data_IF_447722651542
#
_entry.id   IF_447722651542
#
_cell.length_a   1.000
_cell.length_b   1.000
_cell.length_c   1.000
_cell.angle_alpha   90.00
_cell.angle_beta   90.00
_cell.angle_gamma   90.00
#
_symmetry.space_group_name_H-M   'P 1'
#
loop_
_entity.id
_entity.type
_entity.pdbx_description
1 polymer ?
#
# COMPACT_ATOMS: atom_id res chain seq x y z
N UNK A 1 -38.00 18.54 -11.59
CA UNK A 1 -36.91 17.98 -11.67
C UNK A 1 -36.20 17.39 -10.66
N UNK A 2 -36.23 15.78 -11.02
CA UNK A 2 -34.71 14.93 -9.83
C UNK A 2 -33.55 14.85 -10.74
N UNK A 3 -32.72 15.24 -9.81
CA UNK A 3 -31.16 14.99 -10.16
C UNK A 3 -30.71 13.64 -9.66
N UNK A 4 -30.46 12.68 -10.49
CA UNK A 4 -30.30 10.95 -10.18
C UNK A 4 -28.51 10.55 -10.71
N UNK A 5 -28.23 10.22 -9.66
CA UNK A 5 -26.93 9.34 -9.71
C UNK A 5 -26.80 7.88 -9.50
N UNK A 6 -26.72 7.74 -11.06
CA UNK A 6 -26.21 5.82 -11.02
C UNK A 6 -25.38 5.79 -10.76
N UNK A 7 -24.83 4.59 -10.27
CA UNK A 7 -23.24 4.19 -10.22
C UNK A 7 -23.79 2.29 -10.40
N UNK A 8 -24.79 1.82 -11.01
CA UNK A 8 -24.83 0.31 -11.20
C UNK A 8 -25.28 0.35 -12.66
N UNK A 9 -26.04 -0.73 -12.92
CA UNK A 9 -27.13 -0.65 -14.67
C UNK A 9 -27.46 0.69 -15.07
N UNK A 10 -27.58 1.41 -14.50
CA UNK A 10 -28.39 2.50 -14.82
C UNK A 10 -27.50 3.45 -15.31
N UNK A 11 -26.16 3.52 -14.85
CA UNK A 11 -24.81 4.03 -15.68
C UNK A 11 -25.34 3.98 -17.38
N UNK A 12 -26.12 3.45 -17.92
CA UNK A 12 -26.14 2.66 -19.36
C UNK A 12 -27.53 3.98 -19.39
N UNK A 13 -26.98 5.37 -20.63
CA UNK A 13 -27.91 6.12 -20.92
C UNK A 13 -29.31 5.31 -21.35
N UNK A 14 -29.06 4.45 -22.73
CA UNK A 14 -30.58 3.41 -23.29
C UNK A 14 -31.20 2.97 -21.74
N UNK A 15 -30.72 2.41 -20.37
CA UNK A 15 -31.26 2.19 -19.81
C UNK A 15 -31.92 2.59 -18.83
N UNK A 16 -31.65 4.04 -19.17
CA UNK A 16 -32.04 4.99 -18.18
C UNK A 16 -32.81 5.60 -19.02
N UNK A 17 -33.41 5.57 -20.53
CA UNK A 17 -34.03 6.02 -21.64
C UNK A 17 -35.50 5.27 -21.83
N UNK A 18 -35.26 4.09 -21.81
CA UNK A 18 -35.82 3.08 -21.14
C UNK A 18 -37.18 3.05 -20.69
N UNK A 19 -36.63 3.84 -19.59
CA UNK A 19 -37.73 4.37 -18.16
C UNK A 19 -37.79 5.79 -18.38
N UNK A 20 -37.39 6.66 -18.34
CA UNK A 20 -37.50 8.27 -18.66
C UNK A 20 -37.00 8.63 -19.73
N UNK A 21 -37.70 8.56 -21.11
CA UNK A 21 -37.44 8.77 -22.13
C UNK A 21 -37.16 10.31 -22.31
N UNK A 22 -37.19 11.16 -21.33
CA UNK A 22 -36.77 12.62 -21.76
C UNK A 22 -35.67 13.21 -20.72
N UNK A 23 -35.16 11.61 -20.01
CA UNK A 23 -33.94 12.06 -19.09
C UNK A 23 -32.83 13.04 -19.97
N UNK A 24 -31.81 13.28 -19.03
CA UNK A 24 -31.02 13.78 -20.03
C UNK A 24 -29.35 13.73 -19.43
N UNK A 25 -28.30 13.43 -19.84
CA UNK A 25 -27.26 13.21 -18.90
C UNK A 25 -26.34 14.54 -19.21
N UNK A 26 -25.99 14.50 -17.28
CA UNK A 26 -25.55 15.70 -17.07
C UNK A 26 -23.54 15.15 -17.58
N UNK A 27 -23.42 14.37 -16.85
CA UNK A 27 -22.44 13.76 -17.10
C UNK A 27 -21.91 13.01 -16.18
N UNK A 28 -20.34 12.69 -16.33
CA UNK A 28 -20.09 11.90 -14.88
C UNK A 28 -19.61 12.65 -13.72
N UNK A 29 -19.66 11.88 -12.73
CA UNK A 29 -19.71 12.01 -11.00
C UNK A 29 -18.98 11.12 -10.36
N UNK A 30 -18.36 11.32 -8.93
CA UNK A 30 -18.51 10.62 -8.08
C UNK A 30 -19.21 10.59 -6.58
N UNK A 31 -19.18 10.21 -6.07
CA UNK A 31 -19.64 9.53 -4.57
C UNK A 31 -18.78 9.53 -4.19
N UNK A 32 -18.11 10.38 -2.98
CA UNK A 32 -17.14 10.36 -1.74
C UNK A 32 -17.93 9.85 -0.34
N UNK A 33 -16.74 9.29 -0.10
CA UNK A 33 -17.04 8.56 0.86
C UNK A 33 -18.28 7.26 1.43
N UNK A 34 -18.36 6.70 0.50
CA UNK A 34 -19.41 5.41 -0.04
C UNK A 34 -18.19 4.40 -1.01
N UNK A 35 -18.33 3.37 -0.63
CA UNK A 35 -18.14 1.84 -1.46
C UNK A 35 -19.38 1.33 -1.95
N UNK A 36 -19.16 0.84 -3.02
CA UNK A 36 -19.61 -0.32 -3.89
C UNK A 36 -19.93 -1.52 -2.61
N UNK A 37 -21.17 -1.58 -2.61
CA UNK A 37 -21.12 -3.27 -2.01
C UNK A 37 -22.07 -3.99 -3.05
N UNK A 38 -22.10 -5.55 -2.81
CA UNK A 38 -22.75 -6.42 -3.15
C UNK A 38 -23.59 -7.04 -2.42
N UNK A 39 -24.66 -6.89 -1.14
CA UNK A 39 -25.28 -7.03 -0.36
C UNK A 39 -26.55 -7.60 -0.81
N UNK A 40 -26.82 -7.66 -2.84
CA UNK A 40 -28.28 -8.35 -2.64
C UNK A 40 -28.36 -9.20 -3.84
N UNK A 41 -28.64 -9.98 -3.93
CA UNK A 41 -29.30 -11.15 -5.16
C UNK A 41 -30.11 -10.55 -6.38
N UNK A 42 -29.62 -10.52 -7.24
CA UNK A 42 -30.65 -10.26 -8.03
C UNK A 42 -31.63 -11.84 -8.46
N UNK A 43 -32.93 -11.50 -8.36
CA UNK A 43 -33.94 -12.41 -8.90
C UNK A 43 -34.01 -12.75 -9.75
N UNK A 44 -33.48 -12.24 -11.21
CA UNK A 44 -33.11 -12.61 -12.62
C UNK A 44 -31.92 -13.71 -12.71
N UNK A 45 -30.68 -13.18 -11.84
CA UNK A 45 -29.70 -13.96 -12.37
C UNK A 45 -28.65 -14.29 -11.26
N UNK A 46 -29.56 -14.47 -9.65
CA UNK A 46 -28.96 -15.07 -8.65
C UNK A 46 -27.91 -14.61 -8.19
N UNK A 47 -27.20 -13.81 -9.31
CA UNK A 47 -26.12 -13.12 -8.54
C UNK A 47 -25.97 -11.68 -7.72
N UNK A 48 -25.05 -10.99 -7.07
CA UNK A 48 -25.07 -9.75 -6.68
C UNK A 48 -25.44 -8.62 -7.42
N UNK A 49 -26.15 -7.47 -7.37
CA UNK A 49 -26.20 -6.58 -8.09
C UNK A 49 -25.79 -5.20 -7.32
N UNK A 50 -25.47 -4.16 -7.70
CA UNK A 50 -24.61 -2.78 -7.15
C UNK A 50 -25.33 -2.49 -5.97
N UNK A 51 -24.77 -1.92 -4.76
CA UNK A 51 -25.59 -1.41 -3.73
C UNK A 51 -24.38 -0.22 -2.88
N UNK A 52 -24.79 1.33 -2.82
CA UNK A 52 -23.87 1.96 -1.81
C UNK A 52 -23.94 1.61 -0.95
N UNK A 53 -22.84 1.99 0.01
CA UNK A 53 -22.98 2.13 1.70
C UNK A 53 -22.05 2.60 2.00
N UNK A 54 -22.02 3.93 3.29
CA UNK A 54 -21.04 4.66 3.43
C UNK A 54 -19.74 3.69 4.03
N UNK A 55 -18.57 4.62 3.31
CA UNK A 55 -17.41 3.90 3.48
C UNK A 55 -15.99 5.18 3.46
N UNK A 56 -16.22 5.69 4.90
CA UNK A 56 -15.32 6.70 4.45
C UNK A 56 -13.83 6.06 3.70
N UNK A 57 -13.02 7.25 3.07
CA UNK A 57 -12.10 6.83 2.68
C UNK A 57 -11.92 6.01 0.98
N UNK A 58 -13.28 5.86 0.75
CA UNK A 58 -13.93 5.24 -0.45
C UNK A 58 -14.60 6.12 -1.37
N UNK A 59 -14.79 5.27 -2.37
CA UNK A 59 -15.50 6.68 -3.54
C UNK A 59 -15.91 5.17 -4.75
N UNK A 60 -17.06 6.05 -5.00
CA UNK A 60 -18.16 5.10 -5.78
C UNK A 60 -18.15 6.35 -7.43
N UNK A 61 -17.81 5.36 -8.37
CA UNK A 61 -17.85 6.52 -9.88
C UNK A 61 -19.86 6.05 -10.37
N UNK A 62 -19.51 7.27 -10.78
CA UNK A 62 -21.59 7.03 -11.85
C UNK A 62 -21.66 8.39 -12.63
N UNK A 63 -22.32 8.11 -13.29
CA UNK A 63 -23.27 9.31 -13.84
C UNK A 63 -24.36 10.16 -13.04
N UNK A 64 -24.48 11.36 -13.67
CA UNK A 64 -25.74 12.31 -12.90
C UNK A 64 -26.54 12.52 -14.22
N UNK A 65 -27.68 12.52 -14.11
CA UNK A 65 -28.99 12.72 -15.03
C UNK A 65 -30.11 13.58 -14.58
N UNK A 66 -30.33 14.35 -15.16
CA UNK A 66 -31.52 14.74 -14.87
C UNK A 66 -32.98 14.58 -15.34
N UNK A 67 -33.92 14.36 -14.59
CA UNK A 67 -34.98 13.54 -14.86
C UNK A 67 -36.22 14.23 -14.90
N UNK A 68 -37.29 14.29 -15.72
CA UNK A 68 -38.42 15.15 -15.22
C UNK A 68 -39.44 14.37 -14.05
N UNK A 69 -39.95 14.87 -13.24
CA UNK A 69 -40.73 14.61 -11.86
C UNK A 69 -41.63 13.60 -12.44
N UNK A 70 -42.28 13.67 -13.74
CA UNK A 70 -43.43 12.77 -14.40
C UNK A 70 -42.84 11.41 -14.85
N UNK A 71 -41.55 11.50 -15.23
CA UNK A 71 -40.86 10.25 -15.42
C UNK A 71 -40.55 9.25 -14.02
N UNK A 72 -40.07 10.33 -12.94
CA UNK A 72 -39.50 9.77 -12.21
C UNK A 72 -39.65 8.56 -11.75
N UNK A 73 -41.17 8.12 -11.34
CA UNK A 73 -41.64 6.99 -11.23
C UNK A 73 -41.41 5.78 -12.35
N UNK A 74 -40.77 5.85 -13.38
CA UNK A 74 -40.27 5.27 -14.24
C UNK A 74 -39.18 4.43 -13.83
N UNK A 75 -38.63 5.37 -13.03
CA UNK A 75 -37.25 4.88 -12.34
C UNK A 75 -37.27 4.07 -10.98
N UNK A 76 -37.98 4.59 -10.45
CA UNK A 76 -38.48 3.92 -8.66
C UNK A 76 -39.07 2.99 -9.29
N UNK A 77 -40.15 2.45 -10.03
CA UNK A 77 -40.53 1.08 -10.83
C UNK A 77 -39.20 0.57 -11.34
N UNK A 78 -38.31 0.67 -12.10
CA UNK A 78 -36.89 -0.41 -12.24
C UNK A 78 -36.69 -0.73 -11.16
N UNK A 79 -35.84 0.35 -10.14
CA UNK A 79 -35.15 0.25 -8.64
C UNK A 79 -35.73 -1.04 -8.26
N UNK A 80 -37.36 -1.35 -8.34
CA UNK A 80 -38.29 -2.08 -7.37
C UNK A 80 -38.37 -0.77 -5.87
N UNK A 81 -38.31 0.42 -6.08
CA UNK A 81 -38.40 1.17 -4.83
C UNK A 81 -40.21 1.16 -4.57
N UNK A 82 -41.00 1.99 -5.46
CA UNK A 82 -42.40 0.54 -5.48
C UNK A 82 -43.22 -0.17 -4.68
N UNK A 83 -42.22 -1.52 -4.55
CA UNK A 83 -42.66 -2.31 -3.87
C UNK A 83 -43.36 -2.77 -2.66
N UNK A 84 -44.02 -3.45 -2.16
CA UNK A 84 -44.24 -3.80 -1.49
C UNK A 84 -43.40 -3.87 0.15
N UNK A 85 -42.56 -4.74 -0.63
CA UNK A 85 -41.16 -4.68 0.00
C UNK A 85 -40.58 -4.54 -0.87
N UNK A 86 -39.86 -2.65 -0.85
CA UNK A 86 -38.94 -2.29 -1.58
C UNK A 86 -37.62 -3.54 -2.01
N UNK A 87 -36.99 -3.42 -2.97
CA UNK A 87 -36.02 -3.93 -3.36
C UNK A 87 -34.69 -2.43 -3.22
N UNK A 88 -34.84 -1.69 -3.08
CA UNK A 88 -34.18 -0.20 -2.87
C UNK A 88 -35.09 1.03 -2.45
N UNK A 89 -34.23 1.98 -1.45
CA UNK A 89 -34.91 2.84 -0.88
C UNK A 89 -33.76 3.96 -1.63
N UNK A 90 -34.78 5.29 -1.70
CA UNK A 90 -34.29 6.29 -2.63
C UNK A 90 -33.24 7.10 -1.27
N UNK A 91 -32.32 7.27 -1.69
CA UNK A 91 -31.11 8.15 -0.58
C UNK A 91 -31.12 9.65 -1.27
N UNK A 92 -30.95 10.61 -0.36
CA UNK A 92 -30.18 11.84 -0.76
C UNK A 92 -28.70 11.72 -0.72
N UNK A 93 -28.01 11.99 -1.96
CA UNK A 93 -26.33 12.21 -1.77
C UNK A 93 -25.88 13.49 -2.46
N UNK A 94 -24.56 13.59 -1.98
CA UNK A 94 -23.85 14.86 -2.37
C UNK A 94 -22.66 13.93 -3.11
N UNK A 95 -22.96 14.50 -4.34
CA UNK A 95 -22.15 13.98 -5.71
C UNK A 95 -21.23 14.78 -6.36
N UNK A 96 -20.15 14.67 -6.53
CA UNK A 96 -18.82 15.74 -7.37
C UNK A 96 -19.25 15.49 -8.59
N UNK A 97 -19.77 16.67 -9.37
CA UNK A 97 -19.72 17.23 -10.92
C UNK A 97 -18.65 16.84 -11.78
N UNK A 98 -18.03 16.37 -12.19
CA UNK A 98 -16.54 16.82 -13.55
C UNK A 98 -17.20 17.55 -14.06
N UNK A 99 -18.61 17.40 -14.86
CA UNK A 99 -18.87 18.64 -15.92
C UNK A 99 -18.95 20.06 -15.29
N UNK A 100 -19.93 20.09 -13.94
CA UNK A 100 -19.74 21.74 -13.49
C UNK A 100 -18.91 21.95 -12.49
N UNK A 101 -17.88 20.78 -12.39
CA UNK A 101 -16.48 21.12 -11.29
C UNK A 101 -17.43 21.83 -9.65
N UNK A 102 -18.81 20.95 -9.16
CA UNK A 102 -19.07 21.62 -7.91
C UNK A 102 -19.76 20.03 -7.40
N UNK A 103 -20.01 20.43 -6.15
CA UNK A 103 -20.91 19.08 -5.31
C UNK A 103 -22.31 19.82 -5.83
N UNK A 104 -23.50 18.85 -5.91
CA UNK A 104 -24.64 18.85 -6.30
C UNK A 104 -25.27 17.69 -5.24
N UNK A 105 -26.72 17.86 -4.99
CA UNK A 105 -27.08 17.13 -4.26
C UNK A 105 -28.60 16.44 -4.78
N UNK A 106 -28.24 15.17 -5.39
CA UNK A 106 -28.86 14.33 -5.74
C UNK A 106 -29.48 13.26 -5.27
N UNK A 107 -30.44 12.71 -5.67
CA UNK A 107 -31.51 11.49 -5.60
C UNK A 107 -30.12 9.91 -5.84
N UNK A 108 -30.11 9.11 -5.20
CA UNK A 108 -29.60 8.17 -5.55
C UNK A 108 -30.41 6.74 -5.02
N UNK A 109 -30.15 5.28 -5.32
CA UNK A 109 -30.30 4.12 -4.61
C UNK A 109 -29.25 3.40 -3.28
N UNK A 110 -30.25 2.87 -2.29
CA UNK A 110 -29.26 1.86 -1.65
C UNK A 110 -30.53 0.62 -1.39
N UNK A 111 -29.88 -0.45 -0.90
CA UNK A 111 -30.81 -1.67 -1.09
C UNK A 111 -31.26 -1.31 0.52
N UNK A 112 -32.44 -1.66 0.32
CA UNK A 112 -33.70 -1.82 1.66
C UNK A 112 -32.89 -3.08 2.75
N UNK A 113 -33.20 -3.69 2.51
CA UNK A 113 -32.72 -4.61 3.54
C UNK A 113 -31.12 -5.44 2.88
N UNK A 114 -30.21 -5.03 2.72
CA UNK A 114 -28.96 -6.13 2.51
C UNK A 114 -28.54 -6.86 3.59
N UNK A 115 -28.16 -8.35 2.26
CA UNK A 115 -27.37 -9.45 3.41
C UNK A 115 -26.37 -8.98 3.48
N UNK A 116 -25.99 -9.53 5.18
CA UNK A 116 -24.07 -8.90 5.38
C UNK A 116 -22.99 -9.67 4.33
N UNK A 117 -23.40 -11.44 3.74
CA UNK A 117 -22.60 -11.65 3.04
C UNK A 117 -22.61 -11.22 1.30
N UNK A 118 -21.71 -10.40 0.78
CA UNK A 118 -21.87 -10.00 -0.38
C UNK A 118 -21.25 -11.03 -1.40
N UNK A 119 -21.86 -10.98 -2.36
CA UNK A 119 -21.93 -11.87 -3.55
C UNK A 119 -21.18 -11.24 -4.52
N UNK A 120 -20.71 -11.95 -5.67
CA UNK A 120 -19.66 -11.37 -6.89
C UNK A 120 -21.20 -11.63 -7.76
N UNK A 121 -21.23 -10.26 -8.44
CA UNK A 121 -22.24 -10.03 -9.76
C UNK A 121 -22.07 -10.81 -10.70
N UNK A 122 -22.26 -11.51 -11.41
CA UNK A 122 -22.48 -11.72 -13.04
C UNK A 122 -20.93 -10.90 -14.05
N UNK A 123 -20.78 -11.58 -14.70
CA UNK A 123 -19.42 -11.72 -15.68
C UNK A 123 -20.28 -10.31 -16.80
N UNK A 124 -21.66 -10.43 -16.67
CA UNK A 124 -22.51 -10.01 -17.85
C UNK A 124 -22.47 -8.47 -17.79
N UNK A 125 -23.09 -8.26 -16.57
CA UNK A 125 -23.72 -7.37 -15.30
C UNK A 125 -22.09 -6.30 -15.21
N UNK A 126 -21.13 -6.72 -14.81
CA UNK A 126 -19.58 -6.19 -14.97
C UNK A 126 -19.34 -6.03 -15.76
N UNK A 127 -19.11 -6.96 -16.94
CA UNK A 127 -19.40 -6.50 -18.32
C UNK A 127 -20.17 -4.86 -18.79
N UNK A 128 -21.04 -4.74 -18.66
CA UNK A 128 -21.81 -3.53 -18.87
C UNK A 128 -21.64 -2.19 -18.01
N UNK A 129 -21.18 -2.47 -16.85
CA UNK A 129 -20.82 -1.55 -15.77
C UNK A 129 -19.36 -0.84 -16.81
N UNK A 130 -18.25 -2.04 -16.89
CA UNK A 130 -17.49 -1.80 -17.23
C UNK A 130 -17.26 -0.87 -18.80
N UNK A 131 -17.89 -1.00 -19.35
CA UNK A 131 -18.29 -0.25 -21.16
C UNK A 131 -18.65 1.12 -20.71
N UNK A 132 -19.64 1.54 -19.80
CA UNK A 132 -19.43 2.69 -19.45
C UNK A 132 -18.59 3.43 -18.99
N UNK A 133 -17.32 2.80 -17.64
CA UNK A 133 -16.63 3.62 -17.08
C UNK A 133 -15.40 3.78 -17.84
N UNK A 134 -15.27 2.84 -18.67
CA UNK A 134 -14.33 2.96 -19.75
C UNK A 134 -14.80 4.32 -20.96
N UNK A 135 -16.19 4.83 -21.29
CA UNK A 135 -16.81 5.57 -21.67
C UNK A 135 -16.03 7.02 -21.22
N UNK A 136 -16.56 6.38 -20.24
CA UNK A 136 -16.02 7.59 -18.78
C UNK A 136 -14.98 8.41 -18.41
N UNK A 137 -13.85 7.58 -19.40
CA UNK A 137 -12.58 7.70 -19.18
C UNK A 137 -11.89 7.33 -17.59
N UNK A 138 -12.62 6.03 -16.37
CA UNK A 138 -12.23 6.33 -15.84
C UNK A 138 -10.58 4.94 -15.16
N UNK A 139 -9.83 5.07 -15.73
CA UNK A 139 -9.08 4.16 -15.75
C UNK A 139 -8.61 3.32 -14.46
N UNK A 140 -8.46 4.15 -12.90
CA UNK A 140 -8.76 3.07 -12.12
C UNK A 140 -9.95 2.51 -11.57
N UNK A 141 -10.68 2.62 -12.08
CA UNK A 141 -12.14 2.40 -11.66
C UNK A 141 -12.83 0.99 -12.75
N UNK A 142 -12.03 1.53 -13.87
CA UNK A 142 -11.88 0.26 -15.20
C UNK A 142 -11.53 -0.94 -14.49
N UNK A 143 -10.09 -0.86 -13.63
CA UNK A 143 -9.43 -1.73 -13.43
C UNK A 143 -9.54 -2.48 -12.57
N UNK A 144 -10.42 -1.85 -11.35
CA UNK A 144 -11.32 -2.28 -10.30
C UNK A 144 -12.45 -3.49 -10.82
N UNK A 145 -13.64 -3.11 -11.67
CA UNK A 145 -14.13 -3.75 -12.40
C UNK A 145 -13.89 -4.75 -13.53
N UNK A 146 -12.69 -5.03 -14.11
CA UNK A 146 -12.22 -5.96 -14.94
C UNK A 146 -11.75 -7.09 -13.65
N UNK A 147 -10.47 -6.17 -12.90
CA UNK A 147 -10.33 -7.65 -11.19
C UNK A 147 -12.07 -8.46 -10.93
N UNK A 148 -12.76 -7.37 -10.68
CA UNK A 148 -14.22 -8.45 -9.99
C UNK A 148 -14.44 -8.99 -11.40
N UNK A 149 -14.72 -8.43 -12.67
CA UNK A 149 -14.96 -9.73 -13.67
C UNK A 149 -14.48 -10.97 -14.03
N UNK A 150 -13.50 -10.50 -13.48
CA UNK A 150 -12.14 -12.06 -13.59
C UNK A 150 -12.97 -13.20 -12.59
N UNK A 151 -13.10 -12.22 -11.06
CA UNK A 151 -13.14 -12.98 -9.68
C UNK A 151 -14.39 -13.55 -10.13
N UNK A 152 -15.51 -13.16 -11.07
CA UNK A 152 -16.80 -14.00 -11.34
C UNK A 152 -17.07 -14.71 -12.48
N UNK A 153 -15.75 -14.88 -13.09
CA UNK A 153 -16.06 -15.94 -14.14
C UNK A 153 -14.86 -17.19 -13.28
N UNK A 154 -14.19 -17.31 -12.15
CA UNK A 154 -13.30 -18.41 -11.45
C UNK A 154 -14.78 -19.72 -11.32
N UNK A 155 -14.49 -20.71 -11.13
CA UNK A 155 -14.93 -22.28 -11.17
C UNK A 155 -15.35 -22.32 -9.68
N UNK A 156 -15.20 -21.67 -9.07
CA UNK A 156 -14.95 -22.16 -7.04
C UNK A 156 -15.08 -20.56 -6.86
N UNK A 157 -16.21 -19.70 -7.04
CA UNK A 157 -16.13 -18.55 -6.35
C UNK A 157 -16.20 -18.47 -4.99
N UNK A 158 -14.48 -17.95 -4.71
CA UNK A 158 -14.56 -17.10 -3.60
C UNK A 158 -15.11 -16.47 -2.75
N UNK A 159 -16.27 -16.30 -1.73
CA UNK A 159 -16.36 -15.15 -0.82
C UNK A 159 -16.08 -13.73 -1.47
N UNK A 160 -16.89 -12.53 -1.87
CA UNK A 160 -16.29 -11.48 -2.47
C UNK A 160 -15.44 -11.07 -1.64
N UNK A 161 -15.67 -10.73 -0.26
CA UNK A 161 -15.13 -10.24 0.81
C UNK A 161 -14.31 -11.24 1.50
N UNK A 162 -13.32 -11.29 1.29
CA UNK A 162 -12.18 -12.24 2.46
C UNK A 162 -10.71 -11.28 2.39
N UNK A 163 -10.92 -11.38 3.90
CA UNK A 163 -9.35 -10.39 4.34
C UNK A 163 -10.25 -8.72 4.66
N UNK A 164 -8.95 -7.65 4.68
CA UNK A 164 -9.51 -6.46 4.97
C UNK A 164 -9.43 -5.85 3.60
N UNK A 165 -10.76 -4.71 4.07
CA UNK A 165 -10.96 -3.65 3.36
C UNK A 165 -9.72 -2.52 3.17
N UNK A 166 -9.57 -2.47 1.94
CA UNK A 166 -7.88 -1.68 1.34
C UNK A 166 -8.81 0.18 1.27
N UNK A 167 -8.42 0.50 2.26
CA UNK A 167 -8.23 2.64 1.76
C UNK A 167 -6.70 3.16 1.36
N UNK A 168 -6.95 4.08 1.06
CA UNK A 168 -5.83 5.02 1.45
C UNK A 168 -5.86 5.55 2.34
N UNK A 169 -3.96 5.83 2.76
CA UNK A 169 -3.86 7.11 3.86
C UNK A 169 -4.35 7.91 3.70
N UNK A 170 -4.93 8.79 4.75
CA UNK A 170 -5.96 9.34 4.47
C UNK A 170 -4.68 10.94 5.35
N UNK A 171 -3.76 10.21 5.83
CA UNK A 171 -2.97 11.18 6.57
C UNK A 171 -1.33 11.20 6.22
N UNK A 172 -1.41 11.84 4.89
CA UNK A 172 0.52 12.11 4.16
C UNK A 172 1.00 12.92 5.27
N UNK A 173 1.01 13.80 5.85
CA UNK A 173 1.38 14.53 7.24
C UNK A 173 2.06 14.26 8.30
N UNK A 174 1.30 13.03 8.59
CA UNK A 174 1.59 12.39 10.14
C UNK A 174 2.47 10.78 10.09
N UNK A 175 2.64 10.25 8.72
CA UNK A 175 3.00 8.97 8.54
C UNK A 175 5.16 9.19 8.35
N UNK A 176 5.75 10.22 8.21
CA UNK A 176 7.02 10.41 8.29
C UNK A 176 7.84 9.09 7.62
N UNK A 177 6.68 8.84 6.56
CA UNK A 177 8.03 7.68 5.63
C UNK A 177 7.76 6.14 6.27
N UNK A 178 7.03 6.16 7.63
CA UNK A 178 7.13 5.03 8.17
C UNK A 178 6.11 3.62 8.37
N UNK A 179 5.06 4.10 7.20
CA UNK A 179 4.09 3.29 7.42
C UNK A 179 3.52 2.87 6.20
N UNK A 180 3.61 1.49 6.22
CA UNK A 180 3.25 0.65 4.54
C UNK A 180 2.21 0.18 4.62
N UNK A 181 1.41 -0.43 5.59
CA UNK A 181 0.23 -0.64 6.20
C UNK A 181 -0.44 -0.92 7.49
N UNK A 182 -1.22 0.37 7.84
CA UNK A 182 -1.94 0.17 9.03
C UNK A 182 -3.15 -0.35 9.42
N UNK A 183 -3.15 -1.07 10.47
CA UNK A 183 -4.19 -2.06 10.72
C UNK A 183 -4.86 -1.87 12.20
N UNK A 184 -6.43 -2.11 12.92
CA UNK A 184 -6.86 -1.88 13.91
C UNK A 184 -6.20 -3.08 14.34
N UNK A 185 -5.61 -3.08 15.88
CA UNK A 185 -4.82 -4.12 16.81
C UNK A 185 -5.41 -5.58 16.82
N UNK A 186 -7.23 -4.95 17.16
CA UNK A 186 -8.27 -6.15 17.39
C UNK A 186 -8.19 -7.14 15.81
N UNK A 187 -8.21 -6.47 14.86
CA UNK A 187 -8.27 -7.39 13.66
C UNK A 187 -7.56 -8.17 13.58
N UNK A 188 -5.81 -7.97 13.67
CA UNK A 188 -4.74 -8.39 13.64
C UNK A 188 -4.30 -9.21 14.84
N UNK A 189 -4.82 -8.98 15.83
CA UNK A 189 -4.30 -9.90 17.24
C UNK A 189 -2.79 -9.18 17.60
N UNK A 190 -2.74 -10.29 18.62
CA UNK A 190 -1.61 -9.80 19.14
C UNK A 190 -0.19 -10.21 18.35
N UNK A 191 0.31 -9.12 17.44
CA UNK A 191 1.06 -8.88 16.18
C UNK A 191 2.70 -9.03 17.35
N UNK A 192 3.46 -10.32 17.23
CA UNK A 192 4.88 -9.90 17.39
C UNK A 192 5.63 -8.69 17.20
N UNK A 193 5.78 -8.59 15.51
CA UNK A 193 6.37 -8.01 14.43
C UNK A 193 6.08 -6.57 14.07
N UNK A 194 6.90 -6.12 13.89
CA UNK A 194 6.33 -4.90 13.25
C UNK A 194 6.67 -4.82 11.47
N UNK A 195 6.58 -6.09 10.77
CA UNK A 195 6.20 -6.49 9.77
C UNK A 195 5.20 -7.17 9.38
N UNK A 196 4.58 -7.29 8.59
CA UNK A 196 3.59 -8.13 7.58
C UNK A 196 4.05 -8.94 6.23
N UNK A 197 3.23 -9.83 5.74
CA UNK A 197 3.13 -10.19 4.48
C UNK A 197 1.40 -9.31 3.83
N UNK A 198 1.56 -9.39 3.02
CA UNK A 198 0.29 -8.12 2.36
C UNK A 198 0.34 -8.80 0.63
N UNK A 199 -1.21 -9.28 0.49
CA UNK A 199 -0.97 -9.96 -0.39
C UNK A 199 -2.55 -9.46 -1.33
N UNK A 200 -2.30 -9.44 -2.34
CA UNK A 200 -3.52 -9.09 -3.43
C UNK A 200 -3.39 -9.47 -4.77
N UNK A 201 -4.35 -10.35 -5.21
CA UNK A 201 -4.64 -10.98 -6.81
C UNK A 201 -3.19 -12.08 -7.03
N UNK A 202 -2.75 -12.66 -6.17
CA UNK A 202 -1.92 -13.36 -6.41
C UNK A 202 -0.22 -12.96 -6.00
N UNK A 203 0.01 -11.25 -5.95
CA UNK A 203 1.45 -10.63 -5.73
C UNK A 203 0.74 -10.67 -4.12
N UNK A 204 2.59 -10.89 -3.89
CA UNK A 204 2.75 -10.83 -1.92
C UNK A 204 3.87 -10.01 -1.71
N UNK A 205 4.13 -9.35 -0.76
CA UNK A 205 5.30 -8.56 -0.15
C UNK A 205 5.33 -8.75 1.34
N UNK A 206 6.44 -8.11 1.98
CA UNK A 206 7.05 -7.76 3.05
C UNK A 206 6.18 -6.58 2.98
N UNK A 207 5.48 -5.99 4.17
CA UNK A 207 4.81 -4.27 4.34
C UNK A 207 5.52 -3.89 5.56
N UNK A 208 5.99 -2.65 5.94
CA UNK A 208 5.82 -2.31 7.61
C UNK A 208 4.52 -1.91 8.07
N UNK A 209 4.28 -2.93 9.47
CA UNK A 209 3.07 -2.65 9.49
C UNK A 209 2.88 -1.69 11.08
N UNK A 210 1.62 -1.36 10.97
CA UNK A 210 1.66 -0.03 12.14
C UNK A 210 0.06 -0.96 12.79
N UNK A 211 -0.13 -0.54 14.14
CA UNK A 211 -1.35 -1.15 14.91
C UNK A 211 -2.14 0.39 15.18
N UNK A 212 -2.75 0.41 14.77
CA UNK A 212 -3.63 2.12 15.14
C UNK A 212 -5.70 1.83 15.33
N UNK A 213 -5.57 2.40 16.54
CA UNK A 213 -6.48 2.14 16.72
C UNK A 213 -7.84 2.96 16.28
N UNK A 214 -7.40 4.13 15.36
CA UNK A 214 -8.28 4.81 14.31
C UNK A 214 -8.87 4.38 12.91
N UNK A 215 -7.96 3.42 13.00
CA UNK A 215 -8.50 2.42 11.67
C UNK A 215 -9.36 1.74 11.73
N UNK A 216 -10.45 1.56 11.06
CA UNK A 216 -11.97 0.45 11.42
C UNK A 216 -11.45 -1.03 10.88
N UNK A 217 -12.12 -1.83 12.33
CA UNK A 217 -12.09 -2.79 12.61
C UNK A 217 -12.30 -3.69 10.73
N UNK A 218 -11.58 -4.80 10.66
CA UNK A 218 -12.15 -5.30 9.37
C UNK A 218 -11.28 -4.56 8.01
N UNK A 219 -10.50 -3.41 8.25
CA UNK A 219 -10.42 -2.88 7.26
C UNK A 219 -8.50 -2.00 7.56
N UNK A 220 -7.80 -2.02 6.54
CA UNK A 220 -6.47 -1.08 6.78
C UNK A 220 -6.44 -0.10 5.60
N UNK A 221 -5.25 0.89 6.28
CA UNK A 221 -5.06 1.86 5.48
C UNK A 221 -3.33 1.39 4.82
N UNK A 222 -3.65 1.66 3.35
CA UNK A 222 -2.36 1.10 2.80
C UNK A 222 -1.95 2.56 2.12
N UNK A 223 -0.15 2.86 2.26
CA UNK A 223 0.45 3.67 0.54
C UNK A 223 0.15 3.51 -0.18
N UNK A 224 0.46 4.84 -1.12
CA UNK A 224 0.26 4.43 -2.27
C UNK A 224 1.18 3.54 -3.13
N UNK A 225 2.75 3.26 -2.71
CA UNK A 225 3.48 2.57 -3.32
C UNK A 225 3.36 1.57 -3.25
N UNK A 226 2.77 0.97 -1.86
CA UNK A 226 2.34 -0.68 -1.77
C UNK A 226 1.16 -1.11 -2.49
N UNK A 227 0.61 -0.21 -2.84
CA UNK A 227 -1.06 -0.44 -3.70
C UNK A 227 -0.09 -0.66 -4.93
N UNK A 228 0.18 0.22 -5.67
CA UNK A 228 0.70 0.09 -6.96
C UNK A 228 1.90 -1.04 -7.15
N UNK A 229 2.57 -1.27 -5.89
CA UNK A 229 3.44 -2.83 -6.35
C UNK A 229 2.63 -3.76 -5.96
N UNK A 230 1.60 -3.97 -5.71
CA UNK A 230 0.46 -5.31 -5.41
C UNK A 230 -0.29 -4.84 -6.71
N UNK A 231 -0.37 -3.92 -7.54
CA UNK A 231 -1.18 -4.06 -9.14
C UNK A 231 -2.25 -3.24 -8.53
N UNK A 232 -2.72 -2.28 -7.14
CA UNK A 232 -3.56 -1.72 -6.98
C UNK A 232 -3.25 0.05 -8.65
N UNK A 233 -4.19 0.06 -8.77
CA UNK A 233 -3.67 1.31 -9.47
C UNK A 233 -4.77 2.44 -9.22
N UNK A 234 -4.36 3.65 -8.96
CA UNK A 234 -4.93 4.92 -9.11
C UNK A 234 -4.68 4.85 -7.50
N UNK A 235 -5.31 6.73 -7.34
CA UNK A 235 -5.36 7.14 -6.07
C UNK A 235 -6.43 6.34 -5.19
N UNK A 236 -7.58 6.21 -5.44
CA UNK A 236 -8.56 5.88 -4.84
C UNK A 236 -8.47 3.98 -4.60
N UNK A 237 -8.99 3.46 -3.83
CA UNK A 237 -9.83 2.11 -4.00
C UNK A 237 -10.94 2.12 -3.48
N UNK A 238 -11.33 1.38 -4.48
CA UNK A 238 -12.53 0.95 -4.94
C UNK A 238 -13.44 -0.18 -4.51
N UNK A 239 -13.24 -0.51 -3.13
CA UNK A 239 -13.20 -1.53 -2.16
C UNK A 239 -12.55 -2.99 -2.73
N UNK A 240 -11.44 -2.78 -2.72
CA UNK A 240 -10.78 -3.73 -2.80
C UNK A 240 -10.53 -4.82 -1.38
N UNK A 241 -9.94 -6.36 -1.68
CA UNK A 241 -9.53 -7.00 0.23
C UNK A 241 -8.40 -7.39 -0.49
N UNK A 242 -7.80 -6.98 1.15
CA UNK A 242 -6.67 -7.68 0.93
C UNK A 242 -6.42 -8.69 2.00
N UNK A 243 -4.88 -9.97 1.87
CA UNK A 243 -4.89 -11.07 3.06
C UNK A 243 -3.46 -9.83 3.62
N UNK A 244 -3.91 -9.54 5.16
CA UNK A 244 -2.58 -8.96 5.94
C UNK A 244 -2.40 -10.10 6.88
N UNK A 245 -0.98 -10.93 7.09
CA UNK A 245 -0.60 -11.73 8.03
C UNK A 245 0.19 -11.32 9.08
N UNK A 246 0.47 -11.28 9.94
CA UNK A 246 1.78 -11.47 10.50
C UNK A 246 3.14 -12.34 10.37
N UNK A 247 4.15 -11.50 10.26
CA UNK A 247 4.72 -12.63 9.95
C UNK A 247 5.55 -13.33 11.42
N UNK A 248 4.94 -14.45 11.14
CA UNK A 248 5.74 -15.72 12.62
C UNK A 248 6.98 -16.00 12.47
N UNK A 249 7.55 -16.52 13.83
CA UNK A 249 9.03 -17.26 13.91
C UNK A 249 9.83 -16.09 13.42
N UNK A 250 9.83 -14.61 13.12
CA UNK A 250 10.92 -13.65 13.15
C UNK A 250 10.91 -13.03 14.45
N UNK A 251 11.85 -13.36 15.08
CA UNK A 251 12.00 -12.73 16.42
C UNK A 251 12.02 -11.29 16.36
N UNK A 252 11.26 -10.80 16.11
CA UNK A 252 10.95 -9.07 16.62
C UNK A 252 12.10 -8.52 17.77
N UNK A 253 13.20 -8.58 17.12
CA UNK A 253 14.18 -7.42 17.81
C UNK A 253 13.87 -6.60 17.27
N UNK A 254 13.17 -6.03 18.33
CA UNK A 254 12.86 -4.26 19.01
C UNK A 254 13.80 -3.45 17.98
N UNK A 255 13.85 -2.94 16.59
CA UNK A 255 14.49 -1.92 16.50
C UNK A 255 14.38 -0.64 16.67
N UNK A 256 15.61 -0.76 17.30
CA UNK A 256 15.68 0.85 18.93
C UNK A 256 15.21 2.07 18.13
N UNK A 257 15.11 2.19 16.57
CA UNK A 257 14.96 3.07 15.85
C UNK A 257 13.74 2.14 14.76
N UNK A 258 12.61 2.29 14.53
CA UNK A 258 11.34 2.16 12.92
C UNK A 258 12.07 2.72 11.97
N UNK A 259 13.33 1.98 11.24
CA UNK A 259 13.22 3.14 9.95
C UNK A 259 12.43 3.01 9.13
N UNK A 260 12.52 4.05 8.37
CA UNK A 260 11.71 4.31 7.10
C UNK A 260 12.05 2.43 5.96
N UNK A 261 11.12 2.40 5.69
CA UNK A 261 11.05 1.40 4.58
C UNK A 261 10.20 1.60 3.31
N UNK A 262 10.50 1.30 1.95
CA UNK A 262 9.81 1.66 0.59
C UNK A 262 9.62 0.11 0.11
N UNK A 263 8.40 -0.12 -0.19
CA UNK A 263 8.14 -1.27 -0.96
C UNK A 263 8.15 -0.59 -2.34
N UNK A 264 9.65 -1.30 -3.04
CA UNK A 264 9.85 -0.84 -4.52
C UNK A 264 9.76 -2.09 -5.72
N UNK A 265 9.92 -1.57 -6.74
CA UNK A 265 9.70 -2.93 -7.89
C UNK A 265 10.57 -3.98 -8.17
N UNK A 266 11.06 -4.98 -8.27
CA UNK A 266 12.59 -5.34 -8.66
C UNK A 266 13.22 -5.26 -10.29
N UNK A 267 13.85 -4.40 -10.48
CA UNK A 267 14.22 -4.39 -12.03
C UNK A 267 15.79 -5.33 -12.16
N UNK A 268 15.99 -5.82 -13.67
CA UNK A 268 17.04 -5.94 -13.59
C UNK A 268 18.28 -5.22 -13.79
N UNK A 269 19.45 -5.15 -13.22
CA UNK A 269 20.82 -5.03 -13.94
C UNK A 269 21.03 -5.25 -15.15
N UNK A 270 21.97 -4.44 -15.90
CA UNK A 270 22.68 -4.65 -17.17
C UNK A 270 23.44 -6.51 -17.21
N UNK A 271 23.72 -7.06 -18.22
CA UNK A 271 23.77 -8.94 -18.59
C UNK A 271 25.10 -8.66 -18.39
N UNK A 272 25.87 -6.79 -18.65
CA UNK A 272 27.66 -7.11 -18.40
C UNK A 272 27.96 -6.99 -17.51
N UNK A 273 27.05 -6.40 -15.94
CA UNK A 273 26.86 -6.65 -15.03
C UNK A 273 27.44 -7.78 -13.99
N UNK A 274 28.35 -8.08 -14.41
CA UNK A 274 28.54 -9.78 -13.32
C UNK A 274 28.72 -9.26 -11.33
N UNK A 275 27.95 -10.16 -11.53
CA UNK A 275 27.95 -10.67 -9.84
C UNK A 275 29.27 -9.76 -8.67
N UNK A 276 28.66 -8.76 -8.70
CA UNK A 276 29.43 -8.04 -7.68
C UNK A 276 28.15 -7.48 -6.27
N UNK A 277 27.17 -8.46 -6.29
CA UNK A 277 26.32 -8.13 -5.02
C UNK A 277 26.18 -6.77 -4.78
N UNK A 278 25.53 -5.82 -6.30
CA UNK A 278 25.19 -4.62 -6.00
C UNK A 278 23.75 -4.31 -5.97
N UNK A 279 23.15 -3.38 -4.87
CA UNK A 279 21.69 -3.01 -5.13
C UNK A 279 21.87 -1.29 -5.65
N UNK A 280 21.49 -0.85 -6.76
CA UNK A 280 21.41 0.18 -7.04
C UNK A 280 19.65 0.38 -6.70
N UNK A 281 19.28 2.05 -6.51
CA UNK A 281 18.69 2.66 -5.56
C UNK A 281 18.69 3.89 -6.31
N UNK A 282 17.42 4.81 -6.86
CA UNK A 282 17.09 5.96 -6.92
C UNK A 282 17.91 6.98 -5.74
N UNK A 283 18.52 8.16 -6.50
CA UNK A 283 19.12 9.04 -5.15
C UNK A 283 17.63 9.75 -4.58
N UNK A 284 16.66 9.98 -4.81
CA UNK A 284 15.39 9.78 -4.18
C UNK A 284 15.24 9.11 -2.77
N UNK A 285 15.29 7.81 -3.62
CA UNK A 285 14.85 6.42 -2.90
C UNK A 285 15.84 6.51 -1.40
N UNK A 286 17.26 7.24 -1.80
CA UNK A 286 18.40 6.81 -0.15
C UNK A 286 18.01 7.86 0.33
N UNK A 287 17.92 9.10 -0.15
CA UNK A 287 16.67 10.23 0.49
C UNK A 287 15.83 9.77 1.81
N UNK A 288 14.81 9.04 0.73
CA UNK A 288 13.83 8.76 1.59
C UNK A 288 13.90 7.89 2.56
N UNK A 289 15.05 7.09 2.32
CA UNK A 289 15.36 5.80 3.15
C UNK A 289 16.53 6.47 4.41
N UNK A 290 16.71 7.97 4.53
CA UNK A 290 17.45 8.53 5.26
C UNK A 290 18.74 7.86 5.55
N UNK A 291 19.54 7.09 3.90
CA UNK A 291 21.00 6.89 3.76
C UNK A 291 21.51 7.39 2.99
N UNK A 292 22.85 7.48 2.92
CA UNK A 292 23.42 7.77 1.86
C UNK A 292 24.32 6.74 0.84
N UNK A 293 24.90 6.97 0.17
CA UNK A 293 25.74 6.42 -1.35
C UNK A 293 26.75 5.47 -0.73
N UNK A 294 26.67 4.08 -0.59
CA UNK A 294 27.49 3.09 0.31
C UNK A 294 27.22 2.72 1.51
N UNK A 295 26.05 3.23 1.76
CA UNK A 295 25.89 2.47 3.06
C UNK A 295 24.75 1.29 3.09
N UNK A 296 24.51 0.68 3.70
CA UNK A 296 23.76 -0.76 3.77
C UNK A 296 22.26 -0.81 4.14
N UNK A 297 21.78 -1.12 3.05
CA UNK A 297 20.41 -1.25 3.09
C UNK A 297 20.04 -2.96 3.52
N UNK A 298 18.89 -3.44 4.02
CA UNK A 298 18.40 -5.02 4.53
C UNK A 298 17.13 -4.76 2.89
N UNK A 299 16.86 -5.75 2.54
CA UNK A 299 16.31 -5.92 1.33
C UNK A 299 15.06 -7.30 1.74
N UNK A 300 14.23 -7.51 1.79
CA UNK A 300 13.26 -8.48 2.20
C UNK A 300 12.25 -9.04 0.85
N UNK A 301 12.02 -10.16 0.63
CA UNK A 301 11.41 -10.69 -0.04
C UNK A 301 10.68 -11.75 0.13
N UNK A 302 9.00 -12.12 0.20
CA UNK A 302 8.10 -13.17 0.59
C UNK A 302 8.04 -14.38 -0.95
N UNK A 303 8.85 -15.29 -0.08
CA UNK A 303 8.85 -16.60 -1.07
C UNK A 303 7.58 -17.53 -0.42
N UNK A 304 6.63 -17.94 -1.44
CA UNK A 304 5.75 -18.74 -1.31
C UNK A 304 6.15 -20.07 -1.56
N UNK A 305 6.24 -21.04 -0.81
CA UNK A 305 6.67 -22.73 -0.78
C UNK A 305 5.48 -23.54 -1.92
N UNK A 306 5.99 -24.33 -1.90
CA UNK A 306 5.07 -25.19 -2.81
C UNK A 306 3.89 -26.10 -1.90
N UNK A 307 3.70 -25.89 -0.66
CA UNK A 307 2.25 -25.98 0.18
C UNK A 307 1.86 -24.44 0.12
N UNK A 308 2.13 -23.56 -0.21
CA UNK A 308 1.44 -22.47 0.04
C UNK A 308 2.17 -21.54 1.57
N UNK A 309 2.63 -22.11 1.97
CA UNK A 309 3.40 -21.36 3.31
C UNK A 309 4.23 -20.03 2.66
N UNK A 310 4.13 -19.21 3.16
CA UNK A 310 5.00 -17.77 3.00
C UNK A 310 6.33 -18.19 3.88
N UNK A 311 7.73 -17.68 3.19
CA UNK A 311 8.30 -17.58 4.26
C UNK A 311 9.14 -16.00 3.68
N UNK A 312 9.73 -15.60 4.12
CA UNK A 312 10.88 -14.20 4.09
C UNK A 312 11.88 -14.71 3.92
N UNK A 313 12.65 -14.46 2.87
CA UNK A 313 13.88 -14.12 2.88
C UNK A 313 14.67 -12.72 2.75
N UNK A 314 15.57 -12.64 3.19
CA UNK A 314 16.48 -11.18 3.72
C UNK A 314 18.00 -11.28 2.73
N UNK A 315 18.21 -10.33 2.33
CA UNK A 315 19.55 -9.86 2.28
C UNK A 315 20.35 -8.51 2.48
N UNK A 316 21.47 -8.48 3.19
CA UNK A 316 22.19 -7.27 3.52
C UNK A 316 23.29 -7.01 2.64
N UNK A 317 23.32 -5.48 1.18
CA UNK A 317 24.02 -5.14 0.57
C UNK A 317 24.41 -3.83 0.70
N UNK A 318 25.32 -2.85 0.43
CA UNK A 318 25.38 -1.88 -0.47
C UNK A 318 24.79 -1.02 -1.46
N UNK A 319 24.11 0.15 -0.74
CA UNK A 319 23.14 1.15 -1.89
C UNK A 319 23.61 1.63 -2.60
N UNK A 320 23.96 1.86 -4.12
CA UNK A 320 24.41 2.81 -4.84
C UNK A 320 23.49 3.48 -5.68
N UNK A 321 23.40 4.47 -5.77
CA UNK A 321 23.01 5.77 -7.18
C UNK A 321 22.92 5.45 -8.74
N UNK A 322 24.09 4.90 -8.95
CA UNK A 322 24.68 5.04 -10.17
C UNK A 322 25.63 3.48 -10.22
N UNK A 323 26.12 3.00 -11.55
CA UNK A 323 26.84 1.84 -11.40
C UNK A 323 28.53 2.55 -12.20
N UNK A 324 29.34 2.35 -11.13
CA UNK A 324 30.63 3.36 -11.21
C UNK A 324 31.20 2.10 -12.18
N UNK A 325 31.13 2.45 -13.86
CA UNK A 325 31.90 2.24 -14.51
C UNK A 325 33.16 2.83 -15.29
N UNK A 326 34.27 2.99 -15.31
CA UNK A 326 35.43 3.30 -15.62
C UNK A 326 35.23 4.43 -16.86
N UNK A 327 34.71 4.54 -18.09
CA UNK A 327 34.46 5.10 -18.92
C UNK A 327 33.19 6.05 -19.14
N UNK A 328 31.89 5.71 -18.34
CA UNK A 328 30.62 6.28 -18.85
C UNK A 328 29.77 5.88 -17.74
N UNK A 329 28.98 7.33 -17.17
CA UNK A 329 28.03 7.32 -16.44
C UNK A 329 26.73 7.46 -17.48
N UNK A 330 26.52 5.83 -17.29
CA UNK A 330 24.52 5.90 -17.58
C UNK A 330 23.71 5.94 -16.95
N UNK A 331 22.69 6.65 -17.29
CA UNK A 331 21.10 6.90 -16.46
C UNK A 331 20.50 5.69 -15.85
N UNK A 332 20.26 5.60 -14.61
CA UNK A 332 19.94 4.19 -13.79
C UNK A 332 20.01 5.12 -12.68
N UNK A 333 18.76 4.70 -11.50
CA UNK A 333 17.40 3.83 -11.73
C UNK A 333 16.20 4.88 -11.36
N UNK A 334 15.48 3.81 -12.13
CA UNK A 334 13.95 5.00 -11.76
C UNK A 334 13.49 4.75 -10.72
N UNK A 335 12.75 5.68 -10.33
CA UNK A 335 12.42 6.56 -8.72
C UNK A 335 11.55 4.97 -7.88
N UNK A 336 10.99 4.02 -8.49
CA UNK A 336 10.03 3.53 -7.57
C UNK A 336 10.33 1.71 -8.09
N UNK A 337 12.08 1.71 -8.01
CA UNK A 337 12.37 0.41 -8.58
C UNK A 337 13.63 -0.06 -8.03
N UNK A 338 14.02 -1.42 -7.83
CA UNK A 338 15.47 -1.85 -6.95
C UNK A 338 15.86 -2.46 -8.12
N UNK A 339 17.29 -2.22 -8.19
CA UNK A 339 17.86 -2.70 -9.22
C UNK A 339 18.95 -4.01 -8.53
N UNK A 340 18.46 -5.10 -8.83
CA UNK A 340 19.42 -6.20 -8.12
C UNK A 340 19.78 -7.07 -9.51
N UNK A 341 21.51 -7.78 -8.86
CA UNK A 341 21.78 -8.70 -10.13
C UNK A 341 21.21 -9.60 -9.91
N UNK A 342 21.84 -10.68 -10.58
CA UNK A 342 21.70 -12.51 -10.45
C UNK A 342 21.69 -13.23 -8.85
N UNK A 343 22.97 -12.75 -8.25
CA UNK A 343 23.07 -13.41 -7.01
C UNK A 343 22.74 -12.93 -5.87
N UNK A 344 22.32 -11.52 -6.05
CA UNK A 344 21.35 -11.09 -5.26
C UNK A 344 19.53 -11.64 -5.28
N UNK A 345 19.13 -11.89 -6.65
CA UNK A 345 17.77 -12.22 -6.86
C UNK A 345 17.67 -13.83 -6.62
N UNK A 346 19.18 -14.60 -6.31
CA UNK A 346 19.10 -15.83 -6.09
C UNK A 346 19.11 -16.28 -4.87
N UNK A 347 19.71 -14.84 -3.91
CA UNK A 347 19.83 -15.38 -2.17
C UNK A 347 18.41 -14.97 -1.87
N UNK A 348 18.01 -14.06 -2.59
CA UNK A 348 16.16 -13.74 -2.48
C UNK A 348 15.24 -14.66 -2.36
N UNK A 349 15.49 -14.96 -3.22
CA UNK A 349 14.62 -16.95 -3.69
C UNK A 349 13.98 -16.09 -4.88
N UNK A 350 14.07 -15.31 -5.68
CA UNK A 350 13.71 -14.95 -6.86
C UNK A 350 14.08 -16.14 -8.20
N UNK A 351 13.08 -16.53 -9.14
CA UNK A 351 13.12 -17.55 -10.36
C UNK A 351 14.43 -17.04 -11.16
N UNK A 352 14.99 -17.84 -12.08
CA UNK A 352 16.34 -17.41 -12.93
C UNK A 352 15.32 -16.64 -13.90
N UNK A 353 14.12 -17.16 -14.28
CA UNK A 353 13.38 -16.72 -15.45
C UNK A 353 13.00 -14.93 -15.28
N UNK A 354 13.40 -14.11 -16.03
CA UNK A 354 13.25 -12.40 -16.01
C UNK A 354 11.76 -12.11 -16.00
N UNK A 355 10.64 -12.83 -16.38
CA UNK A 355 9.16 -12.77 -16.17
C UNK A 355 8.88 -13.35 -14.69
N UNK A 356 9.42 -13.77 -14.51
CA UNK A 356 9.38 -14.45 -12.42
C UNK A 356 9.71 -13.45 -12.11
N UNK A 357 10.55 -12.53 -11.83
CA UNK A 357 10.72 -12.01 -11.17
C UNK A 357 10.47 -9.95 -11.41
N UNK A 358 10.61 -9.92 -12.40
CA UNK A 358 10.41 -8.41 -13.16
C UNK A 358 9.01 -7.84 -12.66
N UNK A 359 9.40 -6.75 -12.35
CA UNK A 359 8.04 -5.99 -10.96
C UNK A 359 8.19 -6.71 -10.01
N UNK A 360 8.44 -7.97 -9.16
CA UNK A 360 8.04 -8.21 -8.34
C UNK A 360 8.40 -7.17 -7.03
N UNK A 361 7.18 -6.75 -6.15
CA UNK A 361 7.71 -6.12 -5.08
C UNK A 361 8.52 -6.45 -3.83
N UNK A 362 9.39 -5.61 -3.30
CA UNK A 362 10.11 -6.08 -2.38
C UNK A 362 10.27 -5.03 -1.18
N UNK A 363 10.63 -5.07 0.17
CA UNK A 363 10.75 -4.26 0.65
C UNK A 363 12.08 -4.08 1.05
N UNK A 364 12.31 -2.78 0.97
CA UNK A 364 13.81 -2.21 0.99
C UNK A 364 14.03 -1.28 2.57
N UNK A 365 15.07 -1.54 3.28
CA UNK A 365 14.94 -0.23 4.36
C UNK A 365 16.75 -0.37 5.00
N UNK A 366 17.05 0.40 5.87
CA UNK A 366 17.91 0.62 6.68
C UNK A 366 18.10 -0.38 7.14
N UNK A 367 19.51 -1.08 7.14
CA UNK A 367 20.16 -1.90 7.43
C UNK A 367 20.82 -1.42 8.67
N UNK A 368 19.69 -1.19 9.91
CA UNK A 368 20.20 -0.43 11.56
C UNK A 368 21.43 -0.46 11.98
N UNK A 369 21.83 -2.24 12.09
CA UNK A 369 22.50 -2.74 12.83
C UNK A 369 24.09 -2.61 11.97
N UNK A 370 24.17 -2.67 10.57
CA UNK A 370 25.12 -1.98 9.85
C UNK A 370 25.40 -0.52 9.64
N UNK A 371 24.66 0.24 9.61
CA UNK A 371 24.65 1.53 9.89
C UNK A 371 25.24 1.54 11.20
N UNK A 372 25.23 1.40 12.25
CA UNK A 372 25.70 1.52 13.85
C UNK A 372 26.77 1.05 13.83
N UNK A 373 27.26 -0.03 13.55
CA UNK A 373 28.81 -0.68 13.12
C UNK A 373 29.83 0.13 12.19
N UNK A 374 29.26 0.57 10.96
CA UNK A 374 29.97 1.81 9.99
C UNK A 374 30.37 3.31 11.04
N UNK A 375 29.14 3.72 11.49
CA UNK A 375 29.30 4.67 12.69
C UNK A 375 30.19 4.90 13.58
N UNK A 376 30.30 3.47 14.42
CA UNK A 376 30.83 3.00 15.44
C UNK A 376 32.29 3.18 15.43
N UNK A 377 32.76 2.51 13.87
CA UNK A 377 33.74 2.60 13.09
C UNK A 377 34.95 3.91 13.18
N UNK A 378 33.50 4.95 12.18
CA UNK A 378 33.98 6.04 11.92
C UNK A 378 34.31 7.31 13.09
N UNK A 379 33.33 6.95 13.83
CA UNK A 379 33.15 7.88 14.67
C UNK A 379 34.45 7.31 15.86
N UNK A 380 34.52 5.81 16.16
CA UNK A 380 36.01 5.19 17.16
C UNK A 380 36.86 5.72 16.37
N UNK A 381 37.36 6.39 15.39
CA UNK A 381 38.44 6.81 15.51
C UNK A 381 38.66 8.02 16.00
N UNK A 382 37.62 8.64 15.64
CA UNK A 382 37.95 10.10 16.63
C UNK A 382 37.84 10.20 17.43
N UNK A 383 36.91 9.27 18.12
CA UNK A 383 37.08 9.21 19.55
C UNK A 383 38.37 9.21 20.53
N UNK A 384 38.45 7.91 19.60
CA UNK A 384 40.52 7.34 20.10
C UNK A 384 41.42 7.76 20.15
N UNK A 385 41.59 9.02 19.19
CA UNK A 385 42.28 10.08 19.08
C UNK A 385 42.10 10.80 20.64
N UNK A 386 40.59 11.05 20.75
CA UNK A 386 40.46 12.34 22.40
C UNK A 386 40.69 11.47 23.62
N UNK A 387 40.68 9.90 23.58
CA UNK A 387 41.15 9.13 24.85
C UNK A 387 42.68 9.59 25.52
N UNK A 388 43.11 10.00 24.14
CA UNK A 388 44.58 9.95 24.63
C UNK A 388 45.06 11.63 25.44
N UNK A 389 44.03 12.23 25.13
CA UNK A 389 43.95 13.61 26.15
C UNK A 389 42.77 13.27 27.26
N UNK A 390 41.98 12.53 26.99
CA UNK A 390 41.16 12.34 28.46
C UNK A 390 41.63 11.57 29.42
N UNK A 391 42.86 10.21 28.84
CA UNK A 391 43.31 9.91 30.15
C UNK A 391 44.66 10.97 31.11
N UNK A 392 45.19 11.76 30.41
CA UNK A 392 45.58 12.58 30.88
C UNK A 392 44.89 13.68 31.83
N UNK A 393 44.24 14.30 31.15
CA UNK A 393 42.54 14.79 32.38
C UNK A 393 42.15 14.08 33.89
N UNK A 394 42.24 12.50 33.36
CA UNK A 394 41.85 11.69 34.58
C UNK A 394 43.11 11.82 35.33
N UNK A 395 44.48 12.14 34.81
CA UNK A 395 45.83 12.06 35.72
C UNK A 395 45.51 13.56 36.39
N UNK A 396 45.20 14.34 36.37
CA UNK A 396 45.09 15.33 37.42
C UNK A 396 44.04 15.80 38.04
N UNK A 397 42.52 14.91 37.51
CA UNK A 397 41.58 15.41 38.71
C UNK A 397 40.78 14.00 40.14
N UNK A 398 41.93 12.39 39.34
CA UNK A 398 41.66 11.69 40.32
C UNK A 398 43.47 11.06 40.07
N UNK A 399 44.67 11.78 40.96
CA UNK A 399 45.37 10.74 40.69
C UNK A 399 45.82 9.81 42.05
N UNK A 400 44.96 9.56 42.96
CA UNK A 400 45.03 8.03 43.36
C UNK A 400 44.99 6.89 42.81
N UNK A 401 43.86 7.38 41.61
CA UNK A 401 43.48 5.76 40.97
C UNK A 401 44.34 5.49 40.34
N UNK A 402 44.81 3.54 40.57
CA UNK A 402 46.06 2.94 39.38
C UNK A 402 45.91 3.90 38.06
N UNK A 403 47.08 3.94 37.42
CA UNK A 403 47.04 3.94 35.63
C UNK A 403 46.43 2.30 34.83
N UNK A 404 46.23 1.82 35.03
CA UNK A 404 45.26 0.49 34.77
C UNK A 404 43.97 1.38 34.46
N UNK A 405 43.66 1.11 35.78
CA UNK A 405 41.92 1.34 35.63
C UNK A 405 41.73 3.16 35.66
N UNK A 406 42.25 4.00 35.44
CA UNK A 406 42.26 4.65 34.77
C UNK A 406 42.00 5.07 33.21
N UNK A 407 42.77 4.05 32.36
CA UNK A 407 42.98 3.48 31.30
C UNK A 407 41.67 2.92 30.94
N UNK A 408 41.07 1.65 31.77
CA UNK A 408 40.04 1.06 31.51
C UNK A 408 39.00 2.08 31.62
N UNK A 409 38.91 3.10 32.64
CA UNK A 409 37.79 4.30 32.54
C UNK A 409 37.33 4.99 31.26
N UNK A 410 38.82 5.41 31.03
CA UNK A 410 38.88 6.67 29.76
C UNK A 410 38.55 5.32 28.09
N UNK A 411 38.87 4.52 28.40
CA UNK A 411 38.33 3.72 26.62
C UNK A 411 36.66 3.41 27.34
N UNK A 412 36.01 2.85 28.54
CA UNK A 412 35.04 2.37 29.28
C UNK A 412 33.86 3.84 28.17
N UNK A 413 34.56 5.00 28.73
CA UNK A 413 33.58 6.59 28.45
C UNK A 413 33.80 6.74 27.36
N UNK A 414 34.81 6.56 26.72
CA UNK A 414 34.91 6.85 25.35
C UNK A 414 34.00 6.25 24.38
N UNK A 415 34.21 4.40 24.43
CA UNK A 415 33.37 3.62 23.84
C UNK A 415 31.68 3.93 24.09
N UNK A 416 31.42 4.55 25.28
CA UNK A 416 30.15 4.77 25.37
C UNK A 416 29.81 6.23 24.79
N UNK A 417 30.77 6.82 24.70
CA UNK A 417 30.49 8.47 23.89
C UNK A 417 30.30 7.87 22.81
N UNK A 418 31.02 7.35 22.21
CA UNK A 418 31.05 6.73 20.37
C UNK A 418 29.58 6.10 20.04
N UNK A 419 29.73 5.14 21.19
CA UNK A 419 28.00 4.62 20.75
C UNK A 419 26.54 5.48 20.95
N UNK A 420 26.40 6.50 21.89
CA UNK A 420 25.81 7.68 22.17
C UNK A 420 25.53 7.99 20.91
N UNK A 421 26.54 8.80 20.39
CA UNK A 421 26.68 9.55 18.97
C UNK A 421 26.54 9.15 18.32
N UNK A 422 27.06 7.82 17.32
CA UNK A 422 26.68 7.13 16.82
C UNK A 422 24.83 6.37 16.32
N UNK A 423 24.75 6.35 17.34
CA UNK A 423 23.15 6.41 17.81
C UNK A 423 22.39 7.28 18.00
N UNK A 424 22.31 8.60 17.92
CA UNK A 424 21.73 9.86 17.62
C UNK A 424 21.57 10.66 16.20
N UNK A 425 23.38 10.55 15.87
CA UNK A 425 23.01 10.35 14.27
C UNK A 425 22.41 9.52 13.81
N UNK A 426 22.25 8.35 13.95
CA UNK A 426 21.29 7.39 13.05
C UNK A 426 20.12 7.37 13.25
N UNK A 427 19.72 7.72 14.68
CA UNK A 427 18.18 8.49 14.57
C UNK A 427 17.72 9.55 14.03
N UNK A 428 18.84 10.55 13.95
CA UNK A 428 18.80 12.15 13.46
C UNK A 428 18.09 11.37 11.70
N UNK A 429 19.39 10.88 10.97
CA UNK A 429 19.33 10.25 10.02
C UNK A 429 18.01 9.83 9.30
N UNK A 430 17.51 8.55 10.15
CA UNK A 430 16.32 7.65 9.70
C UNK A 430 15.32 7.96 9.93
N UNK A 431 15.07 9.32 10.84
CA UNK A 431 13.79 9.99 11.70
C UNK A 431 13.33 11.14 10.52
N UNK A 432 14.00 11.79 9.90
CA UNK A 432 14.29 12.64 8.90
C UNK A 432 13.62 12.63 8.00
#
# INVERSE_FOLDING_TARGET
>A
MVLYFAYGSNMSEEAVLDRAPSAARVGKARLPDHRIRFGRKSKRTGTGVADIVAGPGFMVMGVLYEIPDSEWKGILRKEGALMKEPAYRVVDVTVFSFAERRNRAAKSFAVASPSDVEQIPSADYLSAMLTQVEEMNFPAYALFLRWLRRRAMETDVPPLREGLLVSGTNVRNRAGGHYLVRVNPRTLGTTKSGLATVEFDGRVTVAALDAAEEVAEHSCEMDQNLRHALGMIGQNCYGYTVSVRPLSGMRNRVDLVRPRSLTLLVHQTNWIDSEKRICVLHERSLALLGIKEGEHVEILNVWRGEFGDLSVKRIKLRAHTSEKRADQAREYPGFDHVHLDRECRTELGFPVDRAGFLNRPVLVRPSVRRLLQQRIARYGVTFFLGIASLSQLLALFAPTLPSLLRGLVAIATAVLATIVVAWLDIRASLTH
#
